data_IF_030591520491
#
_entry.id   IF_030591520491
#
_cell.length_a   1.000
_cell.length_b   1.000
_cell.length_c   1.000
_cell.angle_alpha   90.00
_cell.angle_beta   90.00
_cell.angle_gamma   90.00
#
_symmetry.space_group_name_H-M   'P 1'
#
loop_
_entity.id
_entity.type
_entity.pdbx_description
1 polymer ?
#
# COMPACT_ATOMS: atom_id res chain seq x y z
N UNK A 1 48.16 25.45 -21.05
CA UNK A 1 48.06 24.76 -22.14
C UNK A 1 47.38 23.28 -21.63
N UNK A 2 47.05 22.77 -20.60
CA UNK A 2 46.39 21.79 -19.66
C UNK A 2 45.47 20.90 -20.44
N UNK A 3 44.52 22.20 -20.50
CA UNK A 3 42.82 21.51 -20.40
C UNK A 3 42.86 21.04 -21.39
N UNK A 4 43.34 21.02 -22.53
CA UNK A 4 42.94 21.02 -23.91
C UNK A 4 43.24 19.60 -24.38
N UNK A 5 44.09 18.81 -23.96
CA UNK A 5 44.74 17.34 -24.07
C UNK A 5 43.94 16.48 -23.23
N UNK A 6 43.49 16.70 -21.92
CA UNK A 6 42.50 16.11 -21.42
C UNK A 6 41.18 15.90 -21.72
N UNK A 7 40.88 17.00 -22.35
CA UNK A 7 39.41 16.74 -22.92
C UNK A 7 39.48 15.92 -23.95
N UNK A 8 40.47 15.49 -25.12
CA UNK A 8 40.71 15.21 -26.19
C UNK A 8 41.29 13.92 -26.44
N UNK A 9 42.15 13.28 -25.19
CA UNK A 9 41.97 11.91 -24.51
C UNK A 9 40.67 11.23 -24.23
N UNK A 10 39.50 11.92 -23.79
CA UNK A 10 38.86 11.29 -23.23
C UNK A 10 38.00 10.75 -24.53
N UNK A 11 37.72 12.07 -25.40
CA UNK A 11 37.11 11.85 -26.74
C UNK A 11 37.87 11.08 -27.24
N UNK A 12 38.91 10.95 -27.32
CA UNK A 12 39.56 9.16 -28.28
C UNK A 12 39.31 8.45 -27.80
N UNK A 13 39.23 8.26 -26.35
CA UNK A 13 39.18 6.71 -25.67
C UNK A 13 37.69 6.66 -25.87
N UNK A 14 36.75 7.54 -25.59
CA UNK A 14 35.34 7.47 -25.68
C UNK A 14 35.05 7.24 -26.99
N UNK A 15 35.07 6.95 -28.37
CA UNK A 15 35.42 6.66 -29.25
C UNK A 15 35.90 5.41 -29.85
N UNK A 16 37.38 5.33 -29.14
CA UNK A 16 37.98 3.70 -29.27
C UNK A 16 37.42 2.89 -28.91
N UNK A 17 36.67 2.88 -27.13
CA UNK A 17 35.68 2.11 -26.76
C UNK A 17 34.24 1.90 -27.42
N UNK A 18 33.95 2.92 -28.20
CA UNK A 18 32.43 2.91 -28.31
C UNK A 18 33.02 2.11 -30.12
N UNK A 19 34.57 2.48 -30.84
CA UNK A 19 34.42 1.64 -32.14
C UNK A 19 35.05 0.16 -31.39
N UNK A 20 35.41 -0.12 -30.72
CA UNK A 20 35.72 -1.42 -30.07
C UNK A 20 34.87 -2.65 -29.68
N UNK A 21 33.79 -1.67 -29.07
CA UNK A 21 32.22 -2.60 -29.18
C UNK A 21 32.05 -2.80 -30.16
N UNK A 22 32.37 -1.46 -31.60
CA UNK A 22 31.23 -1.86 -32.77
C UNK A 22 32.13 -2.60 -33.76
N UNK A 23 33.05 -3.29 -33.18
CA UNK A 23 34.24 -3.98 -34.13
C UNK A 23 34.33 -5.46 -33.54
N UNK A 24 34.13 -5.79 -32.22
CA UNK A 24 33.71 -7.18 -31.64
C UNK A 24 32.34 -7.36 -31.69
N UNK A 25 31.51 -6.37 -32.43
CA UNK A 25 29.89 -6.69 -33.03
C UNK A 25 29.83 -7.26 -34.17
N UNK A 26 31.22 -7.18 -35.16
CA UNK A 26 31.21 -7.25 -36.75
C UNK A 26 31.14 -8.78 -36.71
N UNK A 27 31.10 -9.65 -36.25
CA UNK A 27 30.90 -11.61 -36.43
C UNK A 27 29.35 -11.84 -35.49
N UNK A 28 29.05 -10.70 -34.96
CA UNK A 28 27.36 -11.65 -33.95
C UNK A 28 26.41 -10.75 -34.71
N UNK A 29 25.39 -11.26 -35.31
CA UNK A 29 23.98 -10.91 -35.49
C UNK A 29 23.09 -11.39 -34.64
N UNK A 30 23.54 -9.92 -33.39
CA UNK A 30 22.62 -9.92 -31.99
C UNK A 30 21.31 -9.00 -32.75
N UNK A 31 20.30 -9.90 -32.07
CA UNK A 31 18.71 -9.36 -31.66
C UNK A 31 18.35 -8.58 -30.40
N UNK A 32 18.06 -7.82 -30.54
CA UNK A 32 17.24 -7.64 -29.11
C UNK A 32 15.90 -8.27 -28.98
N UNK A 33 15.83 -8.17 -27.74
CA UNK A 33 15.19 -9.08 -27.31
C UNK A 33 14.52 -8.46 -25.79
N UNK A 34 12.83 -8.29 -25.71
CA UNK A 34 12.58 -7.73 -24.58
C UNK A 34 11.90 -8.81 -23.83
N UNK A 35 11.92 -8.94 -22.46
CA UNK A 35 11.65 -9.75 -21.24
C UNK A 35 10.73 -8.59 -20.68
N UNK A 36 8.96 -9.43 -20.81
CA UNK A 36 8.63 -8.45 -20.24
C UNK A 36 7.30 -9.58 -18.73
N UNK A 37 7.49 -8.80 -17.97
CA UNK A 37 6.63 -9.26 -16.91
C UNK A 37 5.42 -8.81 -16.22
N UNK A 38 4.48 -10.10 -16.22
CA UNK A 38 3.17 -9.66 -16.03
C UNK A 38 2.64 -10.29 -14.93
N UNK A 39 1.62 -9.05 -14.22
CA UNK A 39 0.16 -10.06 -13.73
C UNK A 39 -0.31 -10.02 -14.19
N UNK A 40 -1.72 -10.53 -13.10
CA UNK A 40 -3.05 -10.31 -13.62
C UNK A 40 -3.40 -9.08 -13.33
N UNK A 41 -3.58 -7.85 -12.44
CA UNK A 41 -3.41 -7.19 -12.09
C UNK A 41 -2.64 -5.75 -11.99
N UNK A 42 -1.88 -5.68 -13.23
CA UNK A 42 -1.10 -4.54 -13.97
C UNK A 42 0.38 -4.88 -13.11
N UNK A 43 1.19 -2.89 -12.40
CA UNK A 43 2.50 -2.84 -12.60
C UNK A 43 2.87 -3.55 -11.32
N UNK A 44 4.23 -4.43 -11.62
CA UNK A 44 4.93 -4.91 -10.95
C UNK A 44 6.07 -4.14 -10.23
N UNK A 45 5.35 -3.48 -8.98
CA UNK A 45 6.56 -2.18 -8.19
C UNK A 45 7.17 -3.29 -7.51
N UNK A 46 8.43 -2.95 -7.47
CA UNK A 46 10.06 -3.56 -6.91
C UNK A 46 10.24 -5.10 -7.02
N UNK A 47 9.29 -5.29 -8.24
CA UNK A 47 10.38 -6.77 -8.43
C UNK A 47 11.48 -6.99 -8.99
N UNK A 48 12.16 -8.16 -8.46
CA UNK A 48 13.58 -8.53 -8.33
C UNK A 48 13.39 -9.78 -9.06
N UNK A 49 14.87 -9.73 -10.41
CA UNK A 49 14.62 -10.66 -11.30
C UNK A 49 16.16 -11.35 -11.18
N UNK A 50 16.18 -12.35 -11.88
CA UNK A 50 18.04 -12.92 -12.36
C UNK A 50 17.38 -13.76 -13.74
N UNK A 51 18.14 -12.92 -14.65
CA UNK A 51 18.22 -13.58 -16.10
C UNK A 51 19.67 -14.29 -16.64
N UNK A 52 20.01 -15.50 -16.26
CA UNK A 52 21.14 -16.29 -16.67
C UNK A 52 20.88 -16.57 -18.11
N UNK A 53 21.98 -15.84 -18.85
CA UNK A 53 22.36 -16.14 -20.65
C UNK A 53 23.64 -16.77 -20.31
N UNK A 54 23.23 -18.34 -21.08
CA UNK A 54 24.26 -19.44 -21.24
C UNK A 54 25.43 -19.05 -20.49
N UNK A 55 24.87 -19.09 -19.28
CA UNK A 55 26.14 -18.58 -18.02
C UNK A 55 26.40 -17.53 -17.37
N UNK A 56 25.85 -16.30 -18.05
CA UNK A 56 26.59 -14.92 -17.91
C UNK A 56 24.94 -14.34 -16.95
N UNK A 57 24.75 -14.11 -15.52
CA UNK A 57 24.05 -13.27 -15.25
C UNK A 57 23.85 -11.95 -15.11
N UNK A 58 22.33 -11.78 -14.90
CA UNK A 58 21.89 -10.00 -15.24
C UNK A 58 20.88 -10.07 -14.22
N UNK A 59 21.26 -9.46 -13.65
CA UNK A 59 20.18 -9.01 -12.40
C UNK A 59 19.39 -7.51 -12.66
N UNK A 60 18.17 -7.24 -12.57
CA UNK A 60 17.57 -6.20 -12.89
C UNK A 60 16.26 -5.96 -11.89
N UNK A 61 15.55 -4.59 -12.18
CA UNK A 61 14.21 -4.12 -10.86
C UNK A 61 13.21 -3.61 -11.87
N UNK A 62 12.03 -3.74 -12.04
CA UNK A 62 11.15 -3.63 -12.38
C UNK A 62 10.38 -4.18 -13.25
N UNK A 63 9.57 -4.11 -13.95
CA UNK A 63 8.65 -5.14 -14.68
C UNK A 63 9.05 -5.51 -16.30
N UNK A 64 10.56 -4.61 -16.52
CA UNK A 64 11.04 -5.12 -18.05
C UNK A 64 12.72 -5.26 -18.29
N UNK A 65 12.91 -6.16 -18.66
CA UNK A 65 14.52 -6.08 -19.09
C UNK A 65 14.57 -6.07 -20.66
N UNK A 66 15.68 -5.62 -21.27
CA UNK A 66 16.19 -5.74 -22.70
C UNK A 66 17.57 -6.52 -22.98
N UNK A 67 17.83 -6.95 -23.66
CA UNK A 67 18.65 -8.50 -23.76
C UNK A 67 18.92 -8.18 -25.29
N UNK A 68 20.40 -8.31 -25.38
CA UNK A 68 20.85 -8.23 -26.86
C UNK A 68 21.60 -10.10 -26.71
N UNK A 69 20.49 -10.87 -27.66
CA UNK A 69 21.08 -12.23 -28.19
C UNK A 69 21.73 -12.44 -29.18
N UNK A 70 22.84 -13.44 -29.22
CA UNK A 70 23.18 -14.01 -30.53
C UNK A 70 22.35 -14.41 -31.43
N UNK A 71 22.91 -14.71 -33.01
CA UNK A 71 22.30 -15.66 -33.56
C UNK A 71 22.20 -16.98 -33.40
N UNK A 72 23.49 -17.48 -32.76
CA UNK A 72 23.53 -19.15 -32.50
C UNK A 72 22.23 -19.27 -31.47
N UNK A 73 21.68 -20.53 -31.09
CA UNK A 73 20.53 -20.68 -30.13
C UNK A 73 20.99 -20.43 -28.73
N UNK A 74 19.90 -20.03 -27.72
CA UNK A 74 20.58 -19.73 -26.71
C UNK A 74 19.73 -20.38 -25.36
N UNK A 75 20.18 -20.29 -24.23
CA UNK A 75 18.85 -21.08 -23.70
C UNK A 75 19.00 -19.88 -22.60
N UNK A 76 17.79 -19.50 -22.23
CA UNK A 76 17.45 -18.31 -21.08
C UNK A 76 16.84 -18.73 -19.97
N UNK A 77 17.74 -18.50 -18.75
CA UNK A 77 16.84 -19.06 -17.31
C UNK A 77 16.30 -17.63 -17.19
N UNK A 78 15.24 -17.45 -16.45
CA UNK A 78 14.87 -16.28 -15.76
C UNK A 78 14.32 -16.68 -14.41
N UNK A 79 14.99 -16.45 -13.43
CA UNK A 79 14.62 -16.61 -12.02
C UNK A 79 13.78 -15.55 -11.40
N UNK A 80 12.94 -15.59 -11.17
CA UNK A 80 12.22 -14.42 -10.13
C UNK A 80 12.52 -14.74 -8.64
N UNK A 81 12.95 -13.81 -8.38
CA UNK A 81 13.41 -13.43 -6.65
C UNK A 81 12.91 -13.24 -5.73
N UNK A 82 12.39 -11.81 -6.38
CA UNK A 82 11.37 -11.45 -4.96
C UNK A 82 10.26 -10.34 -5.31
N UNK A 83 9.24 -10.01 -5.09
CA UNK A 83 8.11 -9.19 -5.04
C UNK A 83 7.52 -8.43 -3.86
N UNK A 84 7.65 -6.98 -3.73
CA UNK A 84 7.57 -6.62 -2.50
C UNK A 84 8.20 -6.91 -1.50
N UNK A 85 9.27 -7.71 -1.90
CA UNK A 85 10.24 -8.58 -0.83
C UNK A 85 9.99 -9.62 -0.39
N UNK A 86 8.63 -10.44 -0.96
CA UNK A 86 8.60 -11.50 -0.61
C UNK A 86 8.53 -12.35 -1.63
N UNK A 87 10.12 -13.48 -0.90
CA UNK A 87 10.41 -14.49 -2.02
C UNK A 87 9.48 -15.01 -2.40
N UNK A 88 9.70 -15.46 -4.09
CA UNK A 88 8.63 -15.91 -4.84
C UNK A 88 9.17 -17.71 -5.73
N UNK A 89 10.68 -17.05 -5.97
CA UNK A 89 11.29 -18.63 -6.48
C UNK A 89 10.85 -18.96 -7.63
N UNK A 90 10.22 -18.18 -8.54
CA UNK A 90 10.03 -19.14 -9.93
C UNK A 90 10.58 -19.21 -10.86
N UNK A 91 11.34 -19.98 -11.28
CA UNK A 91 12.37 -20.57 -12.38
C UNK A 91 11.46 -20.29 -13.88
N UNK A 92 11.48 -20.01 -15.08
CA UNK A 92 11.20 -20.38 -16.20
C UNK A 92 12.51 -20.24 -16.94
N UNK A 93 12.17 -21.43 -17.83
CA UNK A 93 13.30 -21.95 -18.91
C UNK A 93 12.95 -21.69 -20.37
N UNK A 94 13.57 -20.62 -21.55
CA UNK A 94 13.00 -20.33 -22.36
C UNK A 94 14.12 -21.43 -23.25
N UNK A 95 13.91 -21.55 -24.48
CA UNK A 95 14.93 -21.74 -26.07
C UNK A 95 15.10 -21.14 -26.77
N UNK A 96 15.55 -20.23 -27.15
CA UNK A 96 15.23 -19.10 -28.12
C UNK A 96 16.09 -19.45 -29.39
N UNK A 97 15.40 -19.59 -30.22
CA UNK A 97 15.71 -20.02 -32.00
C UNK A 97 16.15 -18.80 -32.40
N UNK A 98 16.48 -18.98 -33.66
CA UNK A 98 16.40 -18.08 -34.88
C UNK A 98 14.71 -17.74 -35.29
N UNK A 99 14.19 -18.16 -34.26
CA UNK A 99 12.41 -17.91 -35.01
C UNK A 99 11.09 -17.03 -34.33
N UNK A 100 12.36 -17.12 -32.79
CA UNK A 100 11.89 -16.85 -32.02
C UNK A 100 12.40 -15.54 -30.98
N UNK A 101 13.50 -15.76 -31.39
CA UNK A 101 14.95 -14.37 -31.14
C UNK A 101 14.12 -12.55 -30.86
N UNK A 102 13.04 -12.03 -31.81
CA UNK A 102 12.90 -11.48 -31.77
C UNK A 102 11.43 -10.91 -31.63
N UNK A 103 10.97 -12.58 -30.31
CA UNK A 103 9.32 -11.95 -30.09
C UNK A 103 9.96 -12.03 -28.66
N UNK A 104 8.68 -10.70 -27.68
CA UNK A 104 8.95 -10.61 -26.56
C UNK A 104 8.69 -11.55 -25.57
N UNK A 105 9.60 -12.45 -24.46
CA UNK A 105 9.08 -13.33 -23.59
C UNK A 105 8.01 -12.34 -22.37
N UNK A 106 7.38 -13.37 -22.52
CA UNK A 106 6.40 -12.91 -21.28
C UNK A 106 6.41 -14.05 -20.13
N UNK A 107 6.15 -13.12 -19.16
CA UNK A 107 6.55 -13.99 -17.60
C UNK A 107 5.25 -13.41 -16.90
N UNK A 108 4.39 -14.48 -16.54
CA UNK A 108 3.49 -14.18 -15.75
C UNK A 108 3.79 -14.84 -14.09
N UNK A 109 3.36 -14.01 -13.31
CA UNK A 109 3.99 -13.78 -12.33
C UNK A 109 2.38 -14.20 -11.46
N UNK A 110 2.00 -14.78 -10.92
CA UNK A 110 0.93 -15.25 -10.00
C UNK A 110 0.67 -14.19 -8.99
N UNK A 111 -0.76 -13.79 -8.84
CA UNK A 111 -1.31 -12.71 -7.97
C UNK A 111 -2.85 -12.88 -7.56
N UNK A 112 -2.75 -12.24 -6.25
CA UNK A 112 -4.18 -12.10 -6.17
C UNK A 112 -4.29 -10.92 -5.74
N UNK A 113 -5.45 -10.08 -6.21
CA UNK A 113 -6.12 -8.56 -5.63
C UNK A 113 -6.53 -8.79 -4.30
N UNK A 114 -6.62 -8.37 -3.06
CA UNK A 114 -7.48 -8.19 -2.13
C UNK A 114 -8.12 -6.95 -1.92
N UNK A 115 -9.15 -6.82 -1.45
CA UNK A 115 -10.12 -5.58 -1.51
C UNK A 115 -10.47 -5.69 0.02
N UNK A 116 -9.85 -4.60 0.75
CA UNK A 116 -9.99 -4.63 2.27
C UNK A 116 -10.80 -3.51 2.86
N UNK A 117 -12.21 -3.97 3.00
CA UNK A 117 -13.28 -2.90 3.69
C UNK A 117 -13.35 -3.07 5.37
N UNK A 118 -12.81 -1.95 5.98
CA UNK A 118 -12.87 -1.48 7.20
C UNK A 118 -14.45 -1.28 7.65
N UNK A 119 -14.74 -2.27 8.46
CA UNK A 119 -16.36 -1.51 8.97
C UNK A 119 -16.10 -1.36 10.95
N UNK A 120 -16.97 -0.88 11.17
CA UNK A 120 -17.58 -1.08 12.60
C UNK A 120 -17.95 -2.67 13.29
N UNK A 121 -17.73 -2.21 14.72
CA UNK A 121 -18.87 -3.66 15.38
C UNK A 121 -20.93 -3.23 14.91
N UNK A 122 -20.62 -2.16 14.78
CA UNK A 122 -22.16 -1.74 14.52
C UNK A 122 -22.65 -2.27 12.61
N UNK A 123 -21.39 -2.36 11.94
CA UNK A 123 -21.18 -2.27 10.36
C UNK A 123 -21.22 -1.52 9.84
N UNK A 124 -20.97 -0.10 10.40
CA UNK A 124 -21.03 1.00 9.61
C UNK A 124 -19.59 1.28 9.07
N UNK A 125 -19.67 2.07 7.83
CA UNK A 125 -17.75 1.37 7.05
C UNK A 125 -17.18 2.68 7.62
N UNK A 126 -15.75 2.38 8.14
CA UNK A 126 -14.66 3.32 8.63
C UNK A 126 -14.30 4.17 7.10
N UNK A 127 -14.52 4.57 6.45
CA UNK A 127 -14.00 4.80 5.08
C UNK A 127 -12.53 6.05 5.36
N UNK A 128 -12.43 6.78 6.28
CA UNK A 128 -11.77 7.92 6.46
C UNK A 128 -10.83 7.63 7.82
N UNK A 129 -11.00 6.40 8.87
CA UNK A 129 -10.84 6.63 10.34
C UNK A 129 -10.11 5.47 10.64
N UNK A 130 -9.86 4.19 9.58
CA UNK A 130 -9.16 2.80 9.50
C UNK A 130 -8.12 2.46 9.12
N UNK A 131 -6.69 3.08 9.92
CA UNK A 131 -5.72 2.88 9.47
C UNK A 131 -5.36 1.05 9.52
N UNK A 132 -4.96 0.58 8.00
CA UNK A 132 -4.95 -0.95 7.20
C UNK A 132 -3.48 -0.94 7.02
N UNK A 133 -3.26 -2.38 7.87
CA UNK A 133 -1.58 -2.67 7.66
C UNK A 133 -1.97 -4.04 6.69
N UNK A 134 -1.21 -4.19 5.83
CA UNK A 134 -1.29 -5.62 5.57
C UNK A 134 -0.05 -5.77 5.14
N UNK A 135 0.35 -7.05 5.52
CA UNK A 135 1.95 -8.24 5.64
C UNK A 135 1.20 -9.25 5.20
N UNK A 136 2.33 -9.90 4.52
CA UNK A 136 2.38 -11.36 4.02
C UNK A 136 3.38 -12.03 4.32
N UNK A 137 3.57 -13.30 4.71
CA UNK A 137 4.57 -14.06 5.63
C UNK A 137 5.77 -13.14 6.60
N UNK A 138 5.09 -12.27 7.05
CA UNK A 138 5.91 -11.05 7.86
C UNK A 138 6.77 -9.52 7.23
N UNK A 139 6.53 -9.83 5.56
CA UNK A 139 6.94 -9.07 4.84
C UNK A 139 5.90 -7.61 4.73
N UNK A 140 6.03 -6.46 4.55
CA UNK A 140 5.61 -5.42 4.31
C UNK A 140 4.93 -5.33 3.14
N UNK A 141 3.45 -5.11 2.94
CA UNK A 141 2.75 -4.98 1.67
C UNK A 141 2.26 -3.63 1.48
N UNK A 142 1.84 -3.13 2.22
CA UNK A 142 0.89 -1.97 2.48
C UNK A 142 0.05 -1.36 3.64
N UNK A 143 0.38 0.40 3.43
CA UNK A 143 -0.34 0.72 4.58
C UNK A 143 -1.49 2.13 3.44
N UNK A 144 -2.39 1.81 3.96
CA UNK A 144 -3.68 2.88 4.23
C UNK A 144 -4.64 3.80 4.96
N UNK A 145 -4.97 4.19 4.67
CA UNK A 145 -6.26 4.68 5.92
C UNK A 145 -7.34 4.39 4.84
N UNK A 146 -8.79 3.78 5.43
CA UNK A 146 -10.05 3.50 4.78
C UNK A 146 -9.91 2.04 4.09
N UNK A 147 -10.86 1.93 2.76
CA UNK A 147 -11.16 0.62 2.02
C UNK A 147 -9.42 0.43 1.33
N UNK A 148 -8.78 -0.41 0.94
CA UNK A 148 -7.60 -0.57 0.60
C UNK A 148 -8.00 -1.67 -0.82
N UNK A 149 -6.92 -1.35 -1.54
CA UNK A 149 -7.25 -2.37 -2.50
C UNK A 149 -5.53 -2.53 -3.07
N UNK A 150 -5.14 -3.88 -2.49
CA UNK A 150 -3.64 -4.25 -2.57
C UNK A 150 -3.61 -5.90 -3.70
N UNK A 151 -2.53 -5.83 -4.52
CA UNK A 151 -2.01 -6.99 -4.95
C UNK A 151 -0.83 -7.77 -4.18
N UNK A 152 -0.85 -8.67 -4.33
CA UNK A 152 0.27 -9.68 -3.42
C UNK A 152 0.04 -10.98 -4.65
N UNK A 153 1.83 -11.10 -4.67
CA UNK A 153 1.87 -12.23 -5.37
C UNK A 153 1.69 -13.09 -4.63
N UNK A 154 1.87 -14.22 -5.03
CA UNK A 154 1.45 -16.02 -4.99
C UNK A 154 3.02 -16.91 -5.14
N UNK A 155 4.08 -16.80 -4.12
CA UNK A 155 4.94 -17.42 -4.33
C UNK A 155 5.21 -18.89 -4.70
N UNK A 156 6.09 -19.51 -5.70
CA UNK A 156 6.10 -21.10 -6.18
C UNK A 156 5.63 -22.04 -4.97
N UNK A 157 6.32 -21.79 -4.00
CA UNK A 157 5.51 -23.07 -3.01
C UNK A 157 3.82 -23.31 -3.03
N UNK A 158 2.83 -22.00 -3.60
CA UNK A 158 1.93 -22.59 -3.65
C UNK A 158 0.75 -21.71 -2.95
N UNK A 159 0.90 -21.35 -2.16
CA UNK A 159 0.22 -20.46 -0.93
C UNK A 159 0.89 -19.19 0.05
N UNK A 160 0.47 -18.13 0.70
CA UNK A 160 1.37 -17.50 1.16
C UNK A 160 -0.06 -17.10 2.26
N UNK A 161 0.29 -16.91 3.36
CA UNK A 161 -0.37 -16.40 4.22
C UNK A 161 -0.20 -14.54 4.59
N UNK A 162 -1.10 -14.02 4.57
CA UNK A 162 -1.61 -12.60 4.97
C UNK A 162 -2.73 -12.60 5.63
N UNK A 163 -1.26 -11.27 6.91
CA UNK A 163 -2.33 -10.67 7.70
C UNK A 163 -2.33 -9.35 7.88
N UNK A 164 -4.12 -8.85 8.05
CA UNK A 164 -4.85 -7.83 7.62
C UNK A 164 -4.82 -6.74 9.02
N UNK A 165 -4.34 -6.07 9.44
CA UNK A 165 -4.29 -5.55 10.61
C UNK A 165 -5.22 -3.80 10.38
N UNK A 166 -5.95 -3.53 11.28
CA UNK A 166 -6.98 -2.60 11.18
C UNK A 166 -6.88 -1.98 12.48
N UNK A 167 -6.57 -0.64 12.40
CA UNK A 167 -6.59 0.00 13.96
C UNK A 167 -7.45 1.55 13.49
N UNK A 168 -8.69 1.92 14.80
CA UNK A 168 -9.54 2.90 14.79
C UNK A 168 -10.24 3.52 16.13
N UNK A 169 -9.78 4.24 16.89
CA UNK A 169 -10.39 5.03 17.79
C UNK A 169 -9.90 4.39 19.19
N UNK A 170 -8.30 3.28 19.30
CA UNK A 170 -7.87 3.08 20.13
C UNK A 170 -8.04 1.54 19.93
N UNK A 171 -9.02 0.68 19.31
CA UNK A 171 -9.29 -0.32 18.77
C UNK A 171 -8.33 -0.90 17.56
N UNK A 172 -8.44 -2.32 17.88
CA UNK A 172 -7.25 -2.74 16.95
C UNK A 172 -8.54 -4.42 16.72
N UNK A 173 -8.17 -4.41 14.98
CA UNK A 173 -8.66 -6.12 14.73
C UNK A 173 -7.44 -6.64 13.76
N UNK A 174 -8.02 -7.63 13.65
CA UNK A 174 -6.88 -8.32 12.51
C UNK A 174 -7.93 -10.01 11.83
N UNK A 175 -7.06 -10.04 10.84
CA UNK A 175 -7.46 -11.08 10.23
C UNK A 175 -6.58 -11.72 9.41
N UNK A 176 -6.33 -13.07 9.31
CA UNK A 176 -5.50 -14.09 8.75
C UNK A 176 -6.24 -14.35 7.21
N UNK A 177 -5.02 -14.29 5.95
CA UNK A 177 -6.06 -14.79 4.89
C UNK A 177 -5.03 -15.76 4.21
N UNK A 178 -5.38 -16.71 3.88
CA UNK A 178 -4.41 -17.87 2.70
C UNK A 178 -4.66 -17.24 1.29
N UNK A 179 -3.85 -17.19 0.71
CA UNK A 179 -3.94 -17.20 -0.81
C UNK A 179 -3.50 -17.84 -1.43
N UNK A 180 -3.38 -18.89 -2.35
CA UNK A 180 -3.47 -20.61 -2.53
C UNK A 180 -3.62 -19.44 -4.17
N UNK A 181 -2.39 -20.68 -5.20
CA UNK A 181 -2.45 -20.28 -6.53
C UNK A 181 -3.86 -20.48 -7.60
N UNK A 182 -5.15 -20.81 -7.02
CA UNK A 182 -6.03 -20.79 -7.23
C UNK A 182 -6.81 -19.84 -7.17
N UNK A 183 -6.39 -19.19 -6.13
CA UNK A 183 -6.68 -17.42 -6.17
C UNK A 183 -5.92 -16.38 -7.46
N UNK A 184 -5.29 -17.45 -8.30
CA UNK A 184 -4.31 -16.36 -9.06
C UNK A 184 -5.06 -15.79 -10.19
N UNK A 185 -4.94 -14.01 -10.05
CA UNK A 185 -6.07 -13.62 -11.27
C UNK A 185 -7.38 -13.40 -10.47
N UNK A 186 -7.29 -13.74 -9.07
CA UNK A 186 -9.07 -13.10 -8.57
C UNK A 186 -8.93 -12.64 -7.51
N UNK A 187 -10.15 -11.40 -7.30
CA UNK A 187 -10.03 -10.49 -6.12
C UNK A 187 -10.93 -10.90 -5.42
N UNK A 188 -10.18 -11.03 -3.69
CA UNK A 188 -10.57 -11.55 -2.85
C UNK A 188 -11.19 -10.62 -1.96
N UNK A 189 -12.29 -10.40 -1.64
CA UNK A 189 -13.12 -9.25 -0.95
C UNK A 189 -13.06 -9.74 0.57
N UNK A 190 -12.81 -8.86 1.40
CA UNK A 190 -11.62 -8.89 3.02
C UNK A 190 -13.01 -7.79 3.24
N UNK A 191 -13.98 -8.34 4.70
CA UNK A 191 -14.30 -7.55 5.70
C UNK A 191 -13.67 -7.67 7.11
N UNK A 192 -12.70 -6.36 7.52
CA UNK A 192 -12.61 -6.09 8.36
C UNK A 192 -12.92 -5.53 9.95
N UNK A 193 -13.87 -6.56 10.62
CA UNK A 193 -14.85 -6.05 11.98
C UNK A 193 -13.61 -5.28 13.07
N UNK A 194 -13.79 -3.65 13.03
CA UNK A 194 -12.65 -3.25 14.41
C UNK A 194 -13.87 -2.75 15.12
N UNK A 195 -13.82 -3.46 16.81
CA UNK A 195 -14.57 -3.15 17.74
C UNK A 195 -14.53 -1.92 18.51
N UNK A 196 -15.15 -1.12 17.17
CA UNK A 196 -15.35 0.30 17.46
C UNK A 196 -17.23 -0.03 17.45
N UNK A 197 -18.01 0.66 18.59
CA UNK A 197 -19.36 1.32 18.75
C UNK A 197 -19.43 2.60 17.98
N UNK A 198 -20.00 3.14 17.56
CA UNK A 198 -20.86 3.82 16.66
C UNK A 198 -21.93 4.14 15.96
N UNK A 199 -22.20 5.27 15.78
CA UNK A 199 -22.62 5.72 14.56
C UNK A 199 -22.24 6.77 13.46
N UNK A 200 -23.14 6.27 12.02
CA UNK A 200 -22.28 7.35 11.12
C UNK A 200 -23.27 8.29 10.89
N UNK A 201 -23.00 9.71 10.83
CA UNK A 201 -23.94 10.80 10.66
C UNK A 201 -23.43 11.16 9.17
N UNK A 202 -24.67 11.75 8.27
CA UNK A 202 -24.08 12.09 7.16
C UNK A 202 -23.44 13.31 7.52
N UNK A 203 -22.44 13.45 6.13
CA UNK A 203 -21.96 15.05 6.44
C UNK A 203 -21.23 14.97 7.31
N UNK A 204 -20.67 14.52 8.61
CA UNK A 204 -20.11 14.35 9.71
C UNK A 204 -18.91 13.11 9.63
N UNK A 205 -19.54 11.75 9.63
CA UNK A 205 -18.93 10.54 9.46
C UNK A 205 -19.03 9.92 10.46
N UNK A 206 -18.20 8.72 11.07
CA UNK A 206 -18.46 7.94 12.35
C UNK A 206 -18.26 8.65 13.38
N UNK A 207 -19.10 8.57 13.98
CA UNK A 207 -19.17 8.84 15.38
C UNK A 207 -19.19 8.29 16.40
N UNK A 208 -18.01 7.89 17.23
CA UNK A 208 -17.71 6.80 18.69
C UNK A 208 -19.03 6.50 19.51
N UNK A 209 -19.61 5.71 20.36
CA UNK A 209 -20.63 5.96 21.40
C UNK A 209 -20.23 6.84 22.69
N UNK A 210 -18.66 6.83 22.48
CA UNK A 210 -18.17 7.35 23.62
C UNK A 210 -18.28 8.97 23.16
N UNK A 211 -18.34 9.37 22.16
CA UNK A 211 -19.04 11.12 22.49
C UNK A 211 -20.01 11.75 22.53
N UNK A 212 -21.38 10.42 22.55
CA UNK A 212 -22.10 10.46 23.06
C UNK A 212 -22.57 10.43 24.31
N UNK A 213 -21.86 9.67 24.95
CA UNK A 213 -21.43 10.07 26.58
C UNK A 213 -21.08 10.82 27.08
N UNK A 214 -19.74 11.64 26.25
CA UNK A 214 -19.35 12.74 27.10
C UNK A 214 -19.63 13.64 26.63
N UNK A 215 -20.77 13.92 25.34
CA UNK A 215 -21.81 15.59 25.68
C UNK A 215 -22.60 14.84 26.32
N UNK A 216 -23.29 14.06 26.86
CA UNK A 216 -24.54 13.89 27.58
C UNK A 216 -24.37 14.28 29.19
N UNK A 217 -22.75 14.11 29.50
CA UNK A 217 -22.15 14.32 30.60
C UNK A 217 -21.95 16.08 30.81
N UNK A 218 -21.53 16.62 29.51
CA UNK A 218 -21.48 18.37 29.22
C UNK A 218 -22.72 18.57 30.05
N UNK A 219 -23.67 17.57 29.34
CA UNK A 219 -24.65 18.99 29.14
C UNK A 219 -25.48 18.52 30.33
N UNK A 220 -25.32 17.50 31.03
CA UNK A 220 -25.96 17.53 33.11
C UNK A 220 -25.26 18.39 33.57
N UNK A 221 -23.42 18.32 33.66
CA UNK A 221 -23.13 19.60 34.12
C UNK A 221 -23.81 20.61 34.13
N UNK A 222 -23.14 21.22 32.97
CA UNK A 222 -23.94 22.25 32.54
C UNK A 222 -25.57 22.86 33.12
N UNK A 223 -26.30 21.73 32.95
CA UNK A 223 -28.10 22.35 33.69
C UNK A 223 -27.55 22.19 34.85
N UNK A 224 -26.53 21.44 35.71
CA UNK A 224 -26.69 21.34 37.12
C UNK A 224 -26.40 22.87 37.65
N UNK A 225 -25.30 23.12 36.84
CA UNK A 225 -24.53 24.74 37.14
C UNK A 225 -25.80 25.78 36.93
N UNK A 226 -26.50 25.55 35.84
CA UNK A 226 -27.81 26.41 35.55
C UNK A 226 -28.21 26.72 36.74
N UNK A 227 -28.88 25.62 37.25
CA UNK A 227 -30.05 25.27 38.41
C UNK A 227 -29.55 26.10 39.17
N UNK A 228 -28.47 25.82 39.67
CA UNK A 228 -27.72 26.19 41.27
C UNK A 228 -27.61 27.70 41.09
N UNK A 229 -26.88 28.27 39.80
CA UNK A 229 -27.19 29.89 39.44
C UNK A 229 -28.43 29.91 39.31
N UNK A 230 -29.91 29.41 39.22
CA UNK A 230 -31.11 30.20 39.00
C UNK A 230 -31.71 29.97 40.39
N UNK A 231 -30.93 28.94 41.51
CA UNK A 231 -31.74 29.14 42.78
C UNK A 231 -30.73 30.16 43.72
N UNK A 232 -29.44 30.32 43.12
CA UNK A 232 -28.71 31.09 44.07
C UNK A 232 -29.49 33.19 43.53
N UNK A 233 -29.66 33.48 41.92
CA UNK A 233 -30.32 34.32 41.80
C UNK A 233 -31.75 34.61 42.20
N UNK A 234 -32.37 33.52 42.41
CA UNK A 234 -34.39 33.71 43.03
C UNK A 234 -33.97 34.05 44.59
N UNK A 235 -32.78 33.52 45.00
CA UNK A 235 -32.74 33.76 46.68
C UNK A 235 -32.52 34.86 47.29
N UNK A 236 -31.22 35.27 46.27
CA UNK A 236 -30.54 36.59 45.98
C UNK A 236 -31.85 37.67 45.68
N UNK A 237 -32.47 37.53 45.05
CA UNK A 237 -33.70 38.49 44.21
C UNK A 237 -34.73 38.62 45.79
N UNK A 238 -34.90 37.33 46.22
CA UNK A 238 -35.50 37.26 47.26
C UNK A 238 -35.32 38.11 48.72
N UNK A 239 -34.04 38.08 48.97
CA UNK A 239 -33.63 39.37 49.59
C UNK A 239 -33.37 40.78 49.71
N UNK A 240 -33.26 41.26 48.18
CA UNK A 240 -33.46 42.52 47.54
C UNK A 240 -35.17 43.17 47.28
N UNK A 241 -36.38 42.03 47.58
CA UNK A 241 -36.94 42.66 47.27
C UNK A 241 -37.79 44.10 48.13
N UNK A 242 -38.39 44.93 47.41
CA UNK A 242 -38.45 46.39 47.88
C UNK A 242 -38.60 46.69 49.08
N UNK A 243 -37.76 47.21 50.10
CA UNK A 243 -37.84 48.04 51.38
C UNK A 243 -39.37 48.74 51.42
N UNK A 244 -40.20 47.70 51.89
CA UNK A 244 -41.70 48.32 51.87
C UNK A 244 -41.66 50.27 52.49
N UNK A 245 -42.75 50.90 52.26
CA UNK A 245 -42.19 52.52 52.12
C UNK A 245 -42.41 52.55 54.11
N UNK A 246 -41.63 53.88 54.40
CA UNK A 246 -41.37 53.63 55.94
C UNK A 246 -42.81 53.86 56.14
N UNK A 247 -42.83 52.90 57.85
CA UNK A 247 -44.52 52.74 58.19
C UNK A 247 -44.24 55.00 58.64
N UNK A 248 -44.88 56.27 58.68
CA UNK A 248 -45.15 57.16 58.94
C UNK A 248 -45.48 56.49 60.53
N UNK A 249 -45.15 57.03 61.91
CA UNK A 249 -45.41 57.01 62.83
C UNK A 249 -46.44 58.30 62.94
N UNK A 250 -47.84 58.33 63.45
CA UNK A 250 -48.32 59.50 63.71
C UNK A 250 -48.42 59.62 65.39
N UNK A 251 -48.46 60.60 66.03
CA UNK A 251 -48.70 61.04 67.36
C UNK A 251 -49.78 60.86 67.56
#
# INVERSE_FOLDING_TARGET
MTFRFRALIALVALTALSLALLIHAQECVCYPTDVLFTSPFGPLKSLRFVINVNGSEITGFGAEASLVIPETPVSLDIHVDSWLGIPLNYNYHYVLTQYNKTMPIYVNIPAAELIITPLSASGMPLTTLALINVTCDNHFVDLGVGPQVVVVPIPSSGSIMCNITGYSYGAIARKGVILTMEKSGQVVPITLTIPVSGYYIPGVGFVPTSTFILLAFVMIIYTIVIVILLIEYAFWRGRVGPRGPPRSYRF
#
